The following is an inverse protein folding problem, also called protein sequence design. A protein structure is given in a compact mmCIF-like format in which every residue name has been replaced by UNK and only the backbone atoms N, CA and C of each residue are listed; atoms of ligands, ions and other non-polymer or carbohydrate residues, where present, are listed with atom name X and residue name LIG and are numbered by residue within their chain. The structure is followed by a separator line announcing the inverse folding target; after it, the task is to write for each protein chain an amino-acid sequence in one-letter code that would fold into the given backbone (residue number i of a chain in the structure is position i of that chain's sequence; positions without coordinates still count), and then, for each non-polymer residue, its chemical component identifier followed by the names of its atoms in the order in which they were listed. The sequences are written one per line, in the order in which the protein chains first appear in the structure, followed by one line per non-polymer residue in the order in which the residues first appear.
data_IF_400551661282
#
_entry.id   IF_400551661282
#
_cell.length_a   1.000
_cell.length_b   1.000
_cell.length_c   1.000
_cell.angle_alpha   90.00
_cell.angle_beta   90.00
_cell.angle_gamma   90.00
#
_symmetry.space_group_name_H-M   'P 1'
#
loop_
_entity.id
_entity.type
_entity.pdbx_description
1 polymer ?
#
# COMPACT_ATOMS: atom_id res chain seq x y z
N UNK A 1 40.67 30.92 32.56
CA UNK A 1 39.27 31.54 31.64
C UNK A 1 39.38 30.17 30.70
N UNK A 2 40.40 29.08 30.33
CA UNK A 2 40.71 27.99 29.14
C UNK A 2 39.94 26.68 29.46
N UNK A 3 39.63 26.55 30.66
CA UNK A 3 39.13 25.08 31.34
C UNK A 3 37.56 25.02 31.22
N UNK A 4 36.91 25.87 31.45
CA UNK A 4 35.74 25.64 30.87
C UNK A 4 35.15 25.81 29.55
N UNK A 5 35.78 26.53 28.63
CA UNK A 5 35.65 26.40 27.53
C UNK A 5 36.21 25.09 26.54
N UNK A 6 36.81 24.13 27.55
CA UNK A 6 37.00 22.79 26.89
C UNK A 6 36.13 22.07 27.51
N UNK A 7 35.61 21.87 28.62
CA UNK A 7 34.55 20.83 29.11
C UNK A 7 33.20 21.62 28.19
N UNK A 8 32.99 22.82 27.93
CA UNK A 8 31.93 23.18 26.94
C UNK A 8 31.95 22.47 25.95
N UNK A 9 33.26 22.30 25.07
CA UNK A 9 33.46 21.76 23.97
C UNK A 9 33.55 20.11 24.27
N UNK A 10 33.35 19.54 25.24
CA UNK A 10 33.89 17.93 25.66
C UNK A 10 31.79 17.74 25.47
N UNK A 11 31.27 18.41 26.38
CA UNK A 11 30.38 18.22 26.78
C UNK A 11 29.25 18.33 25.46
N UNK A 12 29.40 19.47 24.05
CA UNK A 12 29.24 19.59 22.69
C UNK A 12 29.32 18.26 22.30
N UNK A 13 30.54 17.71 21.90
CA UNK A 13 31.11 15.94 21.18
C UNK A 13 30.37 15.16 22.23
N UNK A 14 30.35 14.95 23.23
CA UNK A 14 29.13 13.97 24.14
C UNK A 14 28.02 14.28 23.27
N UNK A 15 27.16 15.47 23.67
CA UNK A 15 26.05 15.34 23.22
C UNK A 15 25.82 15.31 21.70
N UNK A 16 26.90 15.71 20.62
CA UNK A 16 27.18 15.57 19.04
C UNK A 16 27.03 13.74 19.10
N UNK A 17 28.04 12.66 20.34
CA UNK A 17 27.93 11.60 19.67
C UNK A 17 26.77 10.55 20.28
N UNK A 18 25.73 11.12 21.41
CA UNK A 18 24.62 10.71 22.08
C UNK A 18 23.50 10.75 20.58
N UNK A 19 23.73 11.90 20.18
CA UNK A 19 22.86 12.34 18.88
C UNK A 19 23.34 11.64 18.09
N UNK A 20 24.32 11.19 17.47
CA UNK A 20 24.81 10.63 16.46
C UNK A 20 24.19 9.36 16.81
N UNK A 21 24.40 7.93 17.78
CA UNK A 21 24.25 7.33 18.19
C UNK A 21 22.53 6.78 18.21
N UNK A 22 21.88 7.96 19.15
CA UNK A 22 20.17 7.89 18.84
C UNK A 22 19.65 8.01 17.28
N UNK A 23 20.20 8.51 16.06
CA UNK A 23 20.46 8.89 14.71
C UNK A 23 20.41 7.46 14.39
N UNK A 24 21.68 6.66 14.39
CA UNK A 24 22.05 5.22 13.89
C UNK A 24 21.51 4.60 14.45
N UNK A 25 20.34 4.33 15.69
CA UNK A 25 19.41 3.94 16.45
C UNK A 25 18.09 3.41 15.72
N UNK A 26 17.80 5.25 15.67
CA UNK A 26 16.38 5.53 15.03
C UNK A 26 16.66 4.77 12.76
N UNK A 27 17.72 4.99 12.85
CA UNK A 27 17.85 4.50 11.26
C UNK A 27 17.57 2.96 11.18
N UNK A 28 18.36 2.43 12.08
CA UNK A 28 18.26 0.81 12.31
C UNK A 28 16.82 0.67 12.42
N UNK A 29 16.02 1.17 13.27
CA UNK A 29 14.65 0.73 14.07
C UNK A 29 13.82 1.15 12.57
N UNK A 30 13.55 2.11 11.70
CA UNK A 30 13.42 2.51 10.58
C UNK A 30 13.29 1.88 9.24
N UNK A 31 14.60 1.41 9.27
CA UNK A 31 14.92 0.05 7.89
C UNK A 31 14.31 -1.78 8.62
N UNK A 32 14.13 -1.77 9.77
CA UNK A 32 13.73 -2.69 10.29
C UNK A 32 11.62 -3.05 10.08
N UNK A 33 11.37 -1.81 10.74
CA UNK A 33 9.87 -1.54 10.37
C UNK A 33 9.53 -1.72 8.77
N UNK A 34 10.22 -0.56 8.11
CA UNK A 34 10.03 -0.30 6.54
C UNK A 34 10.28 -2.06 6.28
N UNK A 35 11.27 -2.55 6.30
CA UNK A 35 11.32 -3.98 5.64
C UNK A 35 10.28 -4.93 5.96
N UNK A 36 9.51 -4.74 6.98
CA UNK A 36 8.08 -5.55 7.39
C UNK A 36 7.03 -5.00 6.85
N UNK A 37 7.33 -3.68 6.07
CA UNK A 37 5.67 -3.01 5.74
C UNK A 37 6.29 -3.36 4.04
N UNK A 38 7.49 -3.74 3.95
CA UNK A 38 7.66 -3.74 2.58
C UNK A 38 6.86 -4.69 1.99
N UNK A 39 6.15 -5.80 1.97
CA UNK A 39 5.21 -6.51 1.36
C UNK A 39 4.05 -5.88 1.20
N UNK A 40 3.47 -4.87 2.68
CA UNK A 40 1.99 -4.12 2.05
C UNK A 40 2.29 -3.01 0.91
N UNK A 41 3.93 -2.67 1.18
CA UNK A 41 4.04 -1.50 0.52
C UNK A 41 4.11 -1.66 -1.50
N UNK A 42 4.51 -3.27 -1.66
CA UNK A 42 4.25 -3.79 -3.04
C UNK A 42 2.92 -3.55 -3.76
N UNK A 43 1.70 -3.88 -3.00
CA UNK A 43 0.21 -3.25 -3.18
C UNK A 43 0.43 -2.24 -3.72
N UNK A 44 0.57 -1.19 -3.15
CA UNK A 44 0.49 0.07 -2.71
C UNK A 44 1.47 0.37 -4.38
N UNK A 45 2.65 0.58 -4.57
CA UNK A 45 3.00 0.60 -6.02
C UNK A 45 2.62 -0.35 -6.72
N UNK A 46 1.51 -1.30 -6.96
CA UNK A 46 0.63 -1.79 -8.04
C UNK A 46 -0.54 -1.48 -8.58
N UNK A 47 -1.00 -0.86 -7.48
CA UNK A 47 -2.12 -0.45 -7.40
C UNK A 47 -2.51 1.16 -7.86
N UNK A 48 -0.96 2.14 -7.90
CA UNK A 48 -1.11 3.52 -7.70
C UNK A 48 -1.20 3.67 -9.26
N UNK A 49 -0.23 3.01 -10.42
CA UNK A 49 -0.35 3.29 -11.98
C UNK A 49 -2.10 3.06 -12.50
N UNK A 50 -3.34 2.74 -11.87
CA UNK A 50 -4.38 2.22 -12.38
C UNK A 50 -4.47 3.53 -11.86
N UNK A 51 -4.56 5.00 -11.33
CA UNK A 51 -5.26 5.72 -10.86
C UNK A 51 -4.85 7.06 -12.06
N UNK A 52 -3.75 6.79 -12.71
CA UNK A 52 -2.74 7.75 -13.46
C UNK A 52 -3.69 7.16 -15.57
N UNK A 53 -3.76 5.73 -15.48
CA UNK A 53 -4.12 5.04 -16.84
C UNK A 53 -5.30 6.28 -17.04
N UNK A 54 -4.82 6.90 -18.96
CA UNK A 54 -5.97 7.26 -19.21
C UNK A 54 -6.12 8.98 -18.71
N UNK A 55 -4.87 9.35 -18.47
CA UNK A 55 -4.61 10.65 -18.65
C UNK A 55 -3.40 11.28 -19.95
N UNK A 56 -3.08 12.26 -20.30
CA UNK A 56 -2.43 12.77 -21.23
C UNK A 56 -1.64 12.43 -20.41
N UNK A 57 -0.05 12.19 -21.51
CA UNK A 57 1.11 11.79 -20.76
C UNK A 57 1.88 12.98 -20.08
N UNK A 58 1.42 14.43 -20.24
CA UNK A 58 2.21 15.76 -19.77
C UNK A 58 1.29 15.80 -18.40
N UNK A 59 0.52 15.42 -18.33
CA UNK A 59 -0.27 15.34 -16.98
C UNK A 59 0.23 14.24 -16.20
N UNK A 60 0.69 13.05 -16.24
CA UNK A 60 0.97 11.58 -15.50
C UNK A 60 1.56 12.31 -14.60
N UNK A 61 2.87 12.71 -14.55
CA UNK A 61 3.82 13.32 -13.30
C UNK A 61 3.30 14.09 -12.44
N UNK A 62 2.61 15.16 -12.76
CA UNK A 62 2.41 16.04 -12.06
C UNK A 62 1.39 16.13 -11.23
N UNK A 63 0.07 14.60 -11.51
CA UNK A 63 -0.35 13.94 -10.76
C UNK A 63 0.03 13.45 -9.72
N UNK A 64 1.03 12.37 -10.12
CA UNK A 64 1.54 11.80 -8.98
C UNK A 64 2.22 12.66 -7.82
N UNK A 65 3.19 13.83 -8.32
CA UNK A 65 2.91 14.94 -7.25
C UNK A 65 2.54 14.80 -6.81
N UNK A 66 1.17 15.41 -7.15
CA UNK A 66 -0.42 15.86 -5.97
C UNK A 66 -0.40 15.10 -5.13
N UNK A 67 -0.30 13.38 -5.56
CA UNK A 67 -1.08 12.31 -5.01
C UNK A 67 0.06 12.01 -3.59
N UNK A 68 1.56 12.14 -4.40
CA UNK A 68 2.65 11.83 -3.10
C UNK A 68 2.59 13.18 -2.04
N UNK A 69 2.27 14.52 -2.20
CA UNK A 69 2.09 14.79 -1.47
C UNK A 69 0.83 15.31 -0.71
N UNK A 70 -0.33 14.85 -1.14
CA UNK A 70 -1.06 14.36 -0.42
C UNK A 70 -1.25 13.56 0.84
N UNK A 71 -0.34 12.26 -0.04
CA UNK A 71 -0.12 11.04 1.04
C UNK A 71 0.78 11.39 2.10
N UNK A 72 1.88 12.11 2.19
CA UNK A 72 2.95 12.66 2.80
C UNK A 72 2.06 13.33 4.15
N UNK A 73 1.43 14.34 3.37
CA UNK A 73 0.20 14.67 4.67
C UNK A 73 -0.52 14.44 5.54
N UNK A 74 -1.37 13.41 4.42
CA UNK A 74 -2.21 12.24 5.60
C UNK A 74 -1.59 11.43 6.47
N UNK A 75 -0.30 10.80 6.03
CA UNK A 75 0.74 10.13 7.28
C UNK A 75 1.07 11.09 7.79
N UNK A 76 1.75 12.35 8.02
CA UNK A 76 1.94 12.68 8.67
C UNK A 76 1.60 13.53 9.86
N UNK A 77 0.21 14.41 8.74
CA UNK A 77 -0.31 14.96 10.00
C UNK A 77 -1.80 14.08 10.77
N UNK A 78 -2.20 13.16 10.29
CA UNK A 78 -3.28 12.28 10.72
C UNK A 78 -2.87 11.02 11.00
N UNK A 79 -2.40 10.08 10.79
CA UNK A 79 -1.76 8.82 10.72
C UNK A 79 -0.74 8.75 11.96
N UNK A 80 0.15 9.58 11.63
CA UNK A 80 0.63 9.34 12.59
C UNK A 80 0.82 9.89 14.22
N UNK A 81 -0.01 11.25 13.82
CA UNK A 81 -0.21 11.34 15.58
C UNK A 81 -1.72 10.51 16.47
N UNK A 82 -3.05 10.06 15.13
CA UNK A 82 -3.39 9.12 15.60
C UNK A 82 -2.85 7.51 15.79
N UNK A 83 -1.64 7.17 15.56
CA UNK A 83 -1.85 5.62 15.50
C UNK A 83 -0.44 5.58 17.04
N UNK A 84 0.24 7.36 17.20
CA UNK A 84 1.30 7.47 18.16
C UNK A 84 -0.28 7.41 19.80
N UNK A 85 -1.53 8.25 19.30
CA UNK A 85 -2.20 8.57 20.33
C UNK A 85 -2.97 7.14 20.40
N UNK A 86 -2.83 6.01 19.83
CA UNK A 86 -4.01 4.72 19.68
C UNK A 86 -2.37 4.09 20.87
N UNK A 87 -1.38 4.20 20.60
CA UNK A 87 -0.24 3.39 21.34
C UNK A 87 0.06 3.59 22.79
N UNK A 88 -0.40 4.80 22.86
CA UNK A 88 -0.30 5.23 24.71
C UNK A 88 -1.88 5.17 25.03
N UNK A 89 -2.80 4.95 24.30
CA UNK A 89 -4.54 4.78 24.62
C UNK A 89 -4.86 3.55 24.86
N UNK A 90 -4.62 2.88 23.83
CA UNK A 90 -5.11 1.41 23.49
C UNK A 90 -4.26 0.08 22.51
N UNK A 91 -2.92 0.08 23.20
CA UNK A 91 -1.68 -0.53 22.31
C UNK A 91 -2.39 -1.50 22.31
N UNK A 92 -2.95 -2.69 23.13
CA UNK A 92 -4.06 -3.98 23.10
C UNK A 92 -4.91 -3.90 21.82
N UNK A 93 -5.28 -2.74 21.11
CA UNK A 93 -6.27 -2.09 19.92
C UNK A 93 -5.48 -2.65 18.54
N UNK A 94 -4.14 -2.46 18.15
CA UNK A 94 -3.29 -2.17 16.73
C UNK A 94 -3.79 -3.73 16.82
N UNK A 95 -3.11 -4.99 17.34
CA UNK A 95 -3.17 -6.18 16.74
C UNK A 95 -4.72 -6.55 15.88
N UNK A 96 -5.57 -6.23 16.83
CA UNK A 96 -6.81 -6.60 16.50
C UNK A 96 -7.41 -5.70 14.82
N UNK A 97 -6.96 -4.53 15.37
CA UNK A 97 -7.26 -3.63 14.17
C UNK A 97 -6.43 -4.07 12.41
N UNK A 98 -4.84 -4.57 12.77
CA UNK A 98 -4.37 -4.86 12.11
C UNK A 98 -4.62 -6.16 11.70
N UNK A 99 -5.01 -7.14 12.42
CA UNK A 99 -5.58 -8.66 11.95
C UNK A 99 -7.23 -8.18 11.05
N UNK A 100 -7.98 -7.13 11.54
CA UNK A 100 -9.37 -7.04 10.25
C UNK A 100 -9.10 -6.28 9.21
N UNK A 101 -7.93 -5.30 9.48
CA UNK A 101 -7.19 -5.24 7.35
C UNK A 101 -6.82 -6.12 6.91
N UNK A 102 -6.23 -6.77 8.19
CA UNK A 102 -5.39 -8.26 7.08
C UNK A 102 -6.55 -9.19 6.44
N UNK A 103 -7.41 -9.42 7.28
CA UNK A 103 -8.70 -10.06 7.14
C UNK A 103 -9.50 -9.44 5.75
N UNK A 104 -9.73 -7.95 5.62
CA UNK A 104 -9.96 -7.28 4.06
C UNK A 104 -9.38 -7.38 3.61
N UNK A 105 -7.90 -7.58 3.60
CA UNK A 105 -6.99 -7.52 2.26
C UNK A 105 -6.83 -9.14 1.58
N UNK A 106 -7.40 -9.72 2.82
CA UNK A 106 -7.48 -11.31 2.29
C UNK A 106 -9.07 -11.40 1.14
N UNK A 107 -10.27 -10.90 1.82
CA UNK A 107 -11.50 -11.29 1.02
C UNK A 107 -11.03 -10.13 -0.36
N UNK A 108 -10.50 -8.92 -0.34
CA UNK A 108 -10.49 -7.87 -1.44
C UNK A 108 -9.62 -9.25 -2.92
N UNK A 109 -8.11 -9.19 -1.77
CA UNK A 109 -7.64 -10.07 -3.01
C UNK A 109 -8.53 -11.13 -3.48
N UNK A 110 -8.59 -12.16 -2.65
CA UNK A 110 -9.27 -13.23 -3.01
C UNK A 110 -10.75 -13.19 -4.37
N UNK A 111 -11.85 -11.97 -3.93
CA UNK A 111 -12.16 -11.56 -4.58
C UNK A 111 -11.82 -11.24 -5.88
N UNK A 112 -11.38 -10.47 -5.91
CA UNK A 112 -10.42 -10.29 -7.19
C UNK A 112 -9.93 -11.32 -8.47
N UNK A 113 -9.40 -12.42 -7.68
CA UNK A 113 -8.83 -13.48 -8.07
C UNK A 113 -10.38 -14.42 -8.45
N UNK A 114 -11.34 -14.34 -7.79
CA UNK A 114 -12.57 -14.81 -8.33
C UNK A 114 -13.32 -14.58 -9.25
N UNK A 115 -13.26 -12.84 -9.11
CA UNK A 115 -13.51 -11.91 -10.39
C UNK A 115 -12.82 -12.33 -11.66
N UNK A 116 -11.56 -12.37 -11.67
CA UNK A 116 -10.98 -12.63 -13.09
C UNK A 116 -11.06 -14.18 -13.08
N UNK A 117 -11.17 -15.11 -12.75
CA UNK A 117 -11.66 -16.75 -13.14
C UNK A 117 -13.11 -16.73 -13.64
N UNK A 118 -14.29 -16.20 -12.56
CA UNK A 118 -15.63 -15.83 -13.13
C UNK A 118 -16.55 -14.99 -13.46
N UNK A 119 -15.81 -14.26 -14.59
CA UNK A 119 -16.41 -12.91 -15.12
C UNK A 119 -17.94 -12.75 -15.07
N UNK A 120 -18.46 -13.67 -14.89
CA UNK A 120 -20.30 -13.26 -14.78
C UNK A 120 -20.89 -13.00 -13.61
N UNK A 121 -19.60 -12.81 -12.32
CA UNK A 121 -20.59 -13.04 -11.36
C UNK A 121 -20.63 -11.37 -10.55
N UNK A 122 -19.70 -10.61 -11.31
CA UNK A 122 -19.45 -9.22 -10.33
C UNK A 122 -20.21 -7.97 -11.04
N UNK A 123 -21.00 -7.28 -10.96
CA UNK A 123 -21.28 -6.10 -10.72
C UNK A 123 -21.88 -5.51 -9.38
N UNK A 124 -20.84 -4.81 -8.29
CA UNK A 124 -21.58 -4.18 -7.10
C UNK A 124 -20.74 -3.81 -6.50
N UNK A 125 -19.04 -2.95 -7.09
CA UNK A 125 -18.04 -2.33 -5.89
C UNK A 125 -17.64 -1.02 -6.59
N UNK A 126 -17.45 -1.44 -7.82
CA UNK A 126 -16.31 -0.19 -8.66
C UNK A 126 -17.24 0.98 -9.42
N UNK A 127 -18.66 0.63 -9.63
CA UNK A 127 -19.49 1.53 -10.26
C UNK A 127 -19.76 3.24 -9.66
N UNK A 128 -20.02 2.71 -8.67
CA UNK A 128 -20.36 4.09 -7.82
C UNK A 128 -19.70 5.51 -7.25
N UNK A 129 -18.97 5.77 -8.05
CA UNK A 129 -17.90 7.32 -8.44
C UNK A 129 -18.26 7.89 -9.11
N UNK A 130 -19.07 7.58 -10.29
CA UNK A 130 -19.38 8.61 -11.59
C UNK A 130 -20.70 9.56 -11.19
N UNK A 131 -20.32 10.31 -10.33
CA UNK A 131 -21.14 11.29 -10.15
C UNK A 131 -20.64 12.35 -11.28
N UNK A 132 -21.10 12.03 -12.61
CA UNK A 132 -20.66 13.07 -13.67
C UNK A 132 -20.89 14.82 -13.68
N UNK A 133 -19.72 15.35 -13.74
CA UNK A 133 -19.26 16.75 -13.79
C UNK A 133 -18.73 17.35 -15.13
N UNK A 134 -19.43 17.87 -16.24
CA UNK A 134 -18.63 18.03 -17.42
C UNK A 134 -17.38 18.50 -17.22
N UNK A 135 -16.71 19.42 -16.58
CA UNK A 135 -14.94 19.86 -16.51
C UNK A 135 -14.11 18.93 -16.52
N UNK A 136 -13.21 18.62 -17.67
CA UNK A 136 -11.98 17.85 -17.23
C UNK A 136 -10.90 17.84 -16.03
N UNK A 137 -10.95 19.11 -15.51
CA UNK A 137 -10.03 19.96 -14.47
C UNK A 137 -11.24 18.92 -12.94
N UNK A 138 -12.31 18.80 -12.83
CA UNK A 138 -13.24 18.30 -11.71
C UNK A 138 -12.98 16.91 -11.65
N UNK A 139 -12.87 16.27 -13.17
CA UNK A 139 -12.62 14.81 -12.80
C UNK A 139 -11.09 14.38 -12.56
N UNK A 140 -10.31 15.13 -12.98
CA UNK A 140 -9.04 15.28 -12.85
C UNK A 140 -8.54 15.05 -11.57
N UNK A 141 -9.30 16.32 -10.73
CA UNK A 141 -8.83 16.33 -9.23
C UNK A 141 -9.79 15.08 -8.22
N UNK A 142 -11.24 15.49 -8.90
CA UNK A 142 -11.98 13.47 -8.44
C UNK A 142 -11.26 12.76 -8.46
N UNK A 143 -10.27 12.53 -9.09
CA UNK A 143 -9.39 11.14 -9.40
C UNK A 143 -7.98 11.44 -8.25
N UNK A 144 -7.69 12.48 -8.42
CA UNK A 144 -6.84 12.67 -7.37
C UNK A 144 -6.97 12.49 -5.63
N UNK A 145 -8.26 13.49 -5.61
CA UNK A 145 -8.72 12.69 -4.29
C UNK A 145 -8.92 11.75 -3.48
N UNK A 146 -9.93 10.74 -4.70
CA UNK A 146 -9.90 9.02 -4.94
C UNK A 146 -8.74 8.55 -4.38
N UNK A 147 -7.43 8.43 -5.58
CA UNK A 147 -6.34 8.11 -5.02
C UNK A 147 -5.73 8.29 -3.75
N UNK A 148 -5.16 9.78 -3.04
CA UNK A 148 -5.14 10.33 -1.95
C UNK A 148 -5.99 9.50 -1.03
N UNK A 149 -7.33 9.00 -1.26
CA UNK A 149 -8.05 8.51 -0.07
C UNK A 149 -7.97 6.82 0.02
N UNK A 150 -7.61 6.33 -1.20
CA UNK A 150 -7.34 4.39 -1.17
C UNK A 150 -5.80 4.80 -0.31
N UNK A 151 -4.74 5.69 -0.95
CA UNK A 151 -3.81 5.83 0.02
C UNK A 151 -3.91 6.07 1.15
N UNK A 152 -4.39 6.68 1.82
CA UNK A 152 -5.10 6.90 3.37
C UNK A 152 -5.01 5.95 4.22
N UNK A 153 -6.23 4.88 3.40
CA UNK A 153 -6.29 3.67 3.88
C UNK A 153 -5.29 2.12 3.66
N UNK A 154 -4.69 2.40 2.50
CA UNK A 154 -3.31 1.87 2.45
C UNK A 154 -2.15 2.36 3.49
N UNK A 155 -2.30 3.59 3.80
CA UNK A 155 -1.00 4.14 4.25
C UNK A 155 -1.30 3.85 6.13
N UNK A 156 -2.40 3.67 6.37
CA UNK A 156 -2.57 3.75 7.90
C UNK A 156 -2.36 1.86 8.18
N UNK A 157 -2.96 1.13 7.62
CA UNK A 157 -2.05 -0.29 7.61
C UNK A 157 -0.36 -0.31 7.80
N UNK A 158 0.06 0.33 6.61
CA UNK A 158 1.43 0.34 6.78
C UNK A 158 1.53 1.30 8.10
N UNK A 159 1.52 2.33 8.47
CA UNK A 159 1.72 3.01 9.68
C UNK A 159 1.33 2.20 10.85
N UNK A 160 0.38 1.20 10.84
CA UNK A 160 -0.30 0.50 12.08
C UNK A 160 1.30 -0.69 12.13
N UNK A 161 1.78 -1.47 11.02
CA UNK A 161 2.80 -2.35 10.76
C UNK A 161 3.88 -2.09 11.36
N UNK A 162 4.11 -0.60 10.93
CA UNK A 162 5.89 0.19 11.55
C UNK A 162 5.35 0.44 12.68
N UNK A 163 4.43 0.26 13.20
CA UNK A 163 3.86 1.27 14.76
C UNK A 163 4.23 0.05 15.60
N UNK A 164 3.79 -1.35 15.44
CA UNK A 164 4.07 -2.58 16.09
C UNK A 164 5.24 -3.54 15.83
N UNK A 165 5.84 -2.80 15.18
CA UNK A 165 7.36 -3.31 14.71
C UNK A 165 8.56 -2.30 15.79
N UNK A 166 8.14 -1.28 15.93
CA UNK A 166 8.80 -0.74 16.90
C UNK A 166 9.02 -0.84 18.07
N UNK A 167 10.32 -0.85 18.99
CA UNK A 167 9.66 -1.56 20.35
C UNK A 167 9.55 -0.29 20.86
N UNK A 168 9.16 -0.63 22.60
CA UNK A 168 8.80 0.77 23.17
C UNK A 168 10.30 1.36 23.58
N UNK A 169 10.70 1.89 22.39
CA UNK A 169 11.76 3.15 22.70
C UNK A 169 11.96 4.91 22.72
N UNK A 170 10.42 4.85 23.27
CA UNK A 170 9.86 6.01 23.64
C UNK A 170 9.00 6.61 22.56
N UNK A 171 8.53 7.74 22.88
CA UNK A 171 7.27 8.69 22.35
C UNK A 171 7.87 9.44 20.70
N UNK A 172 9.68 9.71 21.17
CA UNK A 172 10.37 10.61 20.20
C UNK A 172 10.80 9.86 19.00
N UNK A 173 11.18 8.55 19.59
CA UNK A 173 11.68 7.44 18.23
C UNK A 173 10.43 7.03 17.67
N UNK A 174 9.74 6.72 18.54
CA UNK A 174 8.57 6.16 17.62
C UNK A 174 7.80 6.88 16.27
N UNK A 175 7.79 8.29 17.10
CA UNK A 175 7.42 9.37 16.44
C UNK A 175 8.26 9.49 15.01
N UNK A 176 9.92 9.61 15.03
CA UNK A 176 10.92 9.82 14.16
C UNK A 176 10.89 8.44 13.60
N UNK A 177 10.82 7.40 13.95
CA UNK A 177 10.40 6.16 12.77
C UNK A 177 9.39 5.86 12.35
N UNK A 178 8.59 6.20 12.68
CA UNK A 178 7.11 6.00 11.87
C UNK A 178 7.18 7.41 10.81
N UNK A 179 7.69 8.84 10.98
CA UNK A 179 8.30 9.95 9.98
C UNK A 179 8.66 9.46 8.90
N UNK A 180 10.09 8.51 8.99
CA UNK A 180 11.09 8.33 8.29
C UNK A 180 10.30 6.89 7.29
N UNK A 181 9.42 6.48 8.04
CA UNK A 181 9.09 5.13 7.41
C UNK A 181 7.95 5.50 6.39
N UNK A 182 6.95 6.41 6.93
CA UNK A 182 5.73 7.36 6.50
C UNK A 182 6.09 7.98 4.85
N UNK A 183 7.83 8.70 5.26
CA UNK A 183 7.67 9.90 4.17
C UNK A 183 9.03 8.76 3.16
N UNK A 184 9.82 7.87 3.73
CA UNK A 184 10.69 6.82 2.46
C UNK A 184 9.83 5.88 1.86
N UNK A 185 8.41 5.39 2.37
CA UNK A 185 7.82 4.45 1.69
C UNK A 185 6.98 5.25 0.46
N UNK A 186 6.88 6.69 1.26
CA UNK A 186 5.83 7.41 0.00
C UNK A 186 6.78 7.76 -1.09
N UNK A 187 8.21 7.99 -0.84
CA UNK A 187 8.83 8.46 -1.82
C UNK A 187 9.48 6.96 -2.83
N UNK A 188 9.65 5.92 -1.99
CA UNK A 188 9.89 4.88 -2.80
C UNK A 188 8.76 4.41 -3.74
N UNK A 189 7.67 4.36 -3.31
CA UNK A 189 6.00 3.98 -3.90
C UNK A 189 6.23 5.25 -5.38
N UNK A 190 5.60 6.41 -4.69
CA UNK A 190 5.74 7.33 -5.94
C UNK A 190 6.55 7.70 -6.83
N UNK A 191 8.08 7.33 -6.69
CA UNK A 191 9.04 7.47 -6.75
C UNK A 191 9.39 6.17 -8.41
N UNK A 192 8.66 4.76 -7.79
CA UNK A 192 8.57 3.54 -8.95
C UNK A 192 7.86 3.41 -9.92
N UNK A 193 6.70 4.40 -9.35
CA UNK A 193 5.21 4.78 -9.88
C UNK A 193 5.67 6.00 -11.26
N UNK A 194 6.46 7.24 -11.16
CA UNK A 194 6.89 8.05 -11.84
C UNK A 194 8.20 7.34 -13.08
N UNK A 195 9.17 6.56 -12.72
CA UNK A 195 9.45 5.78 -13.06
C UNK A 195 9.17 4.75 -13.87
N UNK A 196 8.15 4.04 -14.01
CA UNK A 196 7.10 3.51 -14.67
C UNK A 196 6.70 4.37 -15.93
N UNK A 197 5.88 5.59 -15.23
CA UNK A 197 5.47 6.15 -16.30
C UNK A 197 6.74 6.71 -17.05
N UNK A 198 7.47 7.46 -16.92
CA UNK A 198 8.93 7.72 -17.54
C UNK A 198 9.38 6.81 -18.40
N UNK A 199 9.07 5.42 -18.42
CA UNK A 199 9.43 4.49 -19.48
C UNK A 199 8.82 4.47 -20.42
N UNK A 200 7.54 4.91 -20.30
CA UNK A 200 6.30 4.92 -21.33
C UNK A 200 7.00 5.88 -22.47
N UNK A 201 6.93 7.35 -21.41
CA UNK A 201 7.66 8.32 -22.51
C UNK A 201 8.88 8.53 -23.05
N UNK A 202 9.78 7.44 -22.53
CA UNK A 202 10.95 7.23 -23.22
C UNK A 202 10.54 6.28 -24.35
N UNK A 203 10.16 5.10 -23.98
CA UNK A 203 9.88 4.24 -25.54
C UNK A 203 9.02 5.38 -26.18
N UNK A 204 7.92 6.33 -26.72
CA UNK A 204 7.66 6.40 -27.40
C UNK A 204 8.61 7.66 -27.85
N UNK A 205 9.35 8.07 -26.91
CA UNK A 205 10.26 9.11 -27.65
C UNK A 205 12.04 8.53 -28.53
N UNK A 206 11.49 7.20 -28.13
CA UNK A 206 13.07 6.17 -29.03
C UNK A 206 11.97 5.62 -29.98
N UNK A 207 10.87 5.21 -29.91
CA UNK A 207 10.21 4.73 -31.11
C UNK A 207 10.07 5.54 -32.34
N UNK A 208 9.71 7.11 -31.82
CA UNK A 208 9.44 8.25 -33.12
C UNK A 208 10.55 8.62 -33.77
N UNK A 209 12.16 8.29 -32.80
CA UNK A 209 13.59 8.73 -33.86
C UNK A 209 13.32 8.62 -35.38
N UNK A 210 14.04 9.54 -35.92
CA UNK A 210 14.02 9.41 -37.42
C UNK A 210 15.54 9.06 -37.95
N UNK A 211 16.18 8.73 -37.51
CA UNK A 211 17.22 8.63 -37.51
C UNK A 211 17.70 6.77 -38.14
N UNK A 212 18.20 7.19 -39.42
CA UNK A 212 18.04 5.29 -40.56
C UNK A 212 19.77 4.77 -40.23
N UNK A 213 20.22 5.02 -38.91
CA UNK A 213 21.37 4.23 -38.83
C UNK A 213 21.17 2.99 -38.34
N UNK A 214 21.95 2.03 -38.12
CA UNK A 214 21.64 0.77 -37.29
C UNK A 214 21.77 0.77 -35.71
N UNK A 215 21.98 1.92 -35.06
CA UNK A 215 21.49 1.62 -33.71
C UNK A 215 20.25 2.68 -33.46
N UNK A 216 20.50 3.63 -34.67
CA UNK A 216 18.94 4.20 -34.56
C UNK A 216 18.10 3.42 -34.96
N UNK A 217 18.15 2.34 -35.77
CA UNK A 217 16.90 0.80 -35.71
C UNK A 217 17.03 0.39 -34.45
N UNK A 218 17.79 -0.17 -33.86
CA UNK A 218 17.65 -0.72 -32.49
C UNK A 218 16.96 -0.29 -31.64
N UNK A 219 16.74 1.03 -31.13
CA UNK A 219 16.39 1.88 -30.21
C UNK A 219 15.06 2.53 -30.50
N UNK A 220 14.87 2.67 -31.73
CA UNK A 220 13.42 2.19 -32.56
C UNK A 220 12.25 1.36 -32.32
N UNK A 221 13.04 -0.12 -32.09
CA UNK A 221 12.40 -1.11 -32.05
C UNK A 221 12.55 -1.51 -30.66
N UNK A 222 13.18 -1.01 -29.48
CA UNK A 222 13.34 -0.83 -28.05
C UNK A 222 12.44 0.39 -27.81
N UNK A 223 12.03 1.34 -27.88
CA UNK A 223 10.96 2.37 -27.77
C UNK A 223 9.39 1.42 -28.30
N UNK A 224 8.95 0.84 -29.21
CA UNK A 224 7.99 0.06 -29.64
C UNK A 224 7.75 -0.93 -28.86
N UNK A 225 9.16 -1.99 -28.32
CA UNK A 225 8.90 -2.73 -27.47
C UNK A 225 8.74 -2.66 -25.56
N UNK A 226 8.98 -1.57 -25.90
CA UNK A 226 8.32 -0.84 -24.17
C UNK A 226 7.08 0.11 -24.29
N UNK A 227 6.65 0.93 -25.77
CA UNK A 227 5.23 1.21 -25.73
C UNK A 227 4.40 0.23 -26.05
N UNK A 228 4.33 -1.34 -26.57
CA UNK A 228 3.51 -2.45 -26.86
C UNK A 228 3.78 -3.04 -25.76
N UNK A 229 4.64 -3.03 -24.50
CA UNK A 229 5.03 -3.92 -23.18
C UNK A 229 4.26 -3.76 -22.01
N UNK A 230 4.03 -2.20 -22.38
CA UNK A 230 3.65 -1.55 -21.13
C UNK A 230 2.22 -2.01 -20.69
N UNK A 231 1.20 -2.14 -21.39
CA UNK A 231 0.29 -2.64 -20.92
C UNK A 231 0.05 -4.17 -20.42
N UNK A 232 1.13 -4.58 -20.77
CA UNK A 232 1.66 -6.08 -20.19
C UNK A 232 2.48 -5.93 -18.68
N UNK A 233 2.99 -5.56 -18.80
CA UNK A 233 3.61 -5.10 -17.20
C UNK A 233 2.64 -4.58 -16.15
N UNK A 234 1.86 -3.33 -16.53
CA UNK A 234 0.62 -3.09 -15.87
C UNK A 234 -0.10 -3.72 -15.42
N UNK A 235 -0.34 -5.28 -16.14
CA UNK A 235 -1.04 -6.13 -16.32
C UNK A 235 -0.84 -7.35 -15.17
N UNK A 236 0.61 -7.36 -15.48
CA UNK A 236 1.43 -8.42 -14.67
C UNK A 236 1.64 -7.87 -12.99
N UNK A 237 1.97 -6.34 -13.10
CA UNK A 237 2.07 -5.86 -11.17
C UNK A 237 0.54 -6.41 -10.76
N UNK A 238 -0.45 -5.54 -11.48
CA UNK A 238 -1.59 -5.86 -10.68
C UNK A 238 -1.85 -7.05 -10.21
N UNK A 239 -1.41 -8.04 -11.09
CA UNK A 239 -1.35 -9.84 -10.70
C UNK A 239 -0.90 -9.43 -9.25
N UNK A 240 0.72 -9.39 -9.69
CA UNK A 240 1.46 -9.13 -8.50
C UNK A 240 1.20 -9.00 -6.96
N UNK A 241 0.04 -7.55 -7.05
CA UNK A 241 -0.22 -6.88 -6.35
C UNK A 241 -1.55 -7.66 -5.96
N UNK A 242 -2.31 -8.40 -6.36
CA UNK A 242 -3.02 -8.90 -5.64
C UNK A 242 -2.74 -10.49 -5.15
N UNK A 243 -1.50 -10.77 -5.62
CA UNK A 243 -0.91 -11.84 -4.48
C UNK A 243 -0.53 -11.77 -3.54
N UNK A 244 0.33 -10.22 -3.62
CA UNK A 244 0.40 -9.84 -2.20
C UNK A 244 -0.47 -9.27 -0.83
N UNK A 245 -1.65 -8.53 -1.64
CA UNK A 245 -2.58 -8.30 -1.25
C UNK A 245 -2.57 -9.74 -0.05
N UNK A 246 -3.27 -10.65 -0.83
CA UNK A 246 -3.46 -11.93 -0.13
C UNK A 246 -2.53 -12.64 1.02
N UNK A 247 -1.15 -13.05 0.61
CA UNK A 247 -0.37 -13.07 1.58
C UNK A 247 -0.28 -12.41 2.73
N UNK A 248 0.12 -11.09 2.48
CA UNK A 248 0.62 -9.81 3.60
C UNK A 248 -1.05 -9.58 4.08
N UNK A 249 -1.92 -9.91 3.82
CA UNK A 249 -3.16 -9.87 4.65
C UNK A 249 -3.51 -11.33 5.68
N UNK A 250 -3.50 -12.30 4.96
CA UNK A 250 -2.43 -13.71 5.49
C UNK A 250 -1.53 -13.74 6.57
N UNK A 251 -0.77 -12.94 6.74
CA UNK A 251 0.63 -13.14 7.54
C UNK A 251 0.03 -12.27 8.70
N UNK A 252 -0.65 -11.23 8.37
CA UNK A 252 -0.80 -10.33 9.53
C UNK A 252 -1.99 -11.21 10.49
N UNK A 253 -2.82 -11.78 9.55
CA UNK A 253 -3.76 -12.13 10.74
C UNK A 253 -3.07 -13.52 11.19
N UNK A 254 -2.01 -14.52 10.66
CA UNK A 254 -1.41 -15.41 10.98
C UNK A 254 -0.39 -15.04 12.41
N UNK A 255 0.08 -13.85 12.55
CA UNK A 255 1.20 -13.48 13.00
C UNK A 255 -0.01 -12.61 14.63
N UNK A 256 -1.51 -12.35 14.11
CA UNK A 256 -1.70 -11.53 15.50
C UNK A 256 -2.49 -12.73 16.01
N UNK A 257 -2.73 -14.16 15.46
CA UNK A 257 -3.06 -15.48 16.06
C UNK A 257 -2.06 -16.10 16.98
N UNK A 258 -0.71 -15.92 16.61
CA UNK A 258 0.30 -16.09 17.68
C UNK A 258 0.33 -15.34 18.72
N UNK A 259 0.23 -13.68 18.62
CA UNK A 259 -0.14 -12.94 19.82
C UNK A 259 -1.02 -13.34 20.70
N UNK A 260 -2.31 -13.90 20.28
CA UNK A 260 -3.19 -14.53 20.86
C UNK A 260 -3.04 -15.85 21.59
N UNK A 261 -2.12 -16.47 21.51
CA UNK A 261 -1.46 -17.99 22.06
C UNK A 261 -2.00 -18.80 20.91
N UNK A 262 -2.78 -18.63 19.85
CA UNK A 262 -2.80 -19.30 18.86
C UNK A 262 -1.52 -19.63 17.94
N UNK A 263 -0.69 -20.05 18.44
CA UNK A 263 0.71 -20.23 17.88
C UNK A 263 0.61 -21.32 16.93
N UNK A 264 -0.12 -22.42 16.57
CA UNK A 264 0.18 -23.38 15.57
C UNK A 264 0.02 -23.31 14.32
N UNK A 265 -0.52 -22.32 13.81
CA UNK A 265 -0.63 -21.63 12.26
C UNK A 265 1.29 -21.61 11.65
N UNK A 266 1.71 -20.70 12.96
CA UNK A 266 2.85 -19.80 12.55
C UNK A 266 4.16 -20.53 12.79
N UNK A 267 4.00 -21.34 13.76
CA UNK A 267 4.83 -22.72 14.09
C UNK A 267 5.11 -23.39 12.72
N UNK A 268 3.57 -23.63 12.51
CA UNK A 268 3.61 -24.79 11.12
C UNK A 268 4.82 -24.14 9.42
N UNK A 269 4.27 -23.06 9.64
CA UNK A 269 4.88 -22.90 8.39
C UNK A 269 6.20 -22.52 8.86
N UNK A 270 6.52 -21.82 10.12
CA UNK A 270 8.05 -21.48 9.78
C UNK A 270 9.07 -22.95 10.10
N UNK A 271 8.01 -23.65 10.57
CA UNK A 271 8.78 -25.62 10.77
C UNK A 271 9.25 -26.01 9.48
N UNK A 272 8.35 -26.02 8.62
CA UNK A 272 8.14 -26.31 6.86
C UNK A 272 9.25 -25.13 6.36
N UNK A 273 9.14 -23.37 6.43
CA UNK A 273 10.08 -22.96 6.07
C UNK A 273 11.86 -23.46 6.35
N UNK A 274 11.72 -24.06 7.65
CA UNK A 274 13.32 -24.15 8.24
C UNK A 274 13.81 -25.32 7.50
N UNK A 275 12.53 -26.48 7.21
CA UNK A 275 13.40 -28.26 6.73
C UNK A 275 13.22 -27.54 5.61
N UNK A 276 12.72 -27.09 4.46
CA UNK A 276 13.10 -26.27 3.52
C UNK A 276 14.40 -25.72 3.23
N UNK A 277 14.30 -25.04 4.10
CA UNK A 277 16.25 -23.77 4.29
C UNK A 277 17.21 -24.79 4.42
N UNK A 278 17.10 -25.93 5.10
CA UNK A 278 18.11 -27.41 4.86
C UNK A 278 18.54 -27.99 4.09
N UNK A 279 17.13 -28.05 3.32
CA UNK A 279 17.83 -29.01 1.97
C UNK A 279 18.06 -28.12 0.99
N UNK A 280 18.54 -27.05 0.94
CA UNK A 280 19.51 -25.92 0.06
C UNK A 280 20.13 -24.51 0.80
N UNK A 281 20.92 -24.80 1.76
CA UNK A 281 21.94 -24.20 2.41
C UNK A 281 22.12 -22.95 1.62
N UNK A 282 23.05 -23.13 0.71
CA UNK A 282 23.20 -22.33 -0.45
C UNK A 282 22.30 -20.81 -0.45
N UNK A 283 21.06 -20.83 -0.41
CA UNK A 283 19.90 -20.51 -0.54
C UNK A 283 19.15 -20.24 0.26
N UNK A 284 19.14 -20.55 1.89
CA UNK A 284 17.89 -21.17 3.17
C UNK A 284 17.52 -19.90 3.12
N UNK A 285 18.22 -18.17 3.12
CA UNK A 285 17.27 -17.17 3.29
C UNK A 285 16.20 -17.01 2.47
N UNK A 286 16.69 -17.14 0.91
CA UNK A 286 15.55 -17.15 0.01
C UNK A 286 14.25 -18.22 -0.10
N UNK A 287 15.08 -19.69 0.14
CA UNK A 287 14.08 -20.26 0.78
C UNK A 287 12.56 -20.23 1.12
N UNK A 288 13.28 -20.00 3.09
CA UNK A 288 12.68 -19.84 4.14
C UNK A 288 11.89 -18.68 3.99
N UNK A 289 11.95 -18.11 3.37
CA UNK A 289 10.97 -16.56 2.77
C UNK A 289 9.82 -16.83 1.68
N UNK A 290 10.33 -18.18 0.85
CA UNK A 290 9.30 -18.30 -0.31
C UNK A 290 8.18 -18.85 0.41
N UNK A 291 8.97 -19.69 1.34
CA UNK A 291 7.69 -20.82 2.31
C UNK A 291 6.80 -20.37 3.20
N UNK A 292 7.79 -19.36 3.84
CA UNK A 292 6.70 -18.35 4.85
C UNK A 292 6.21 -17.63 4.36
N UNK A 293 6.31 -16.78 2.78
CA UNK A 293 5.35 -16.48 1.85
C UNK A 293 4.26 -17.13 1.44
N UNK A 294 4.47 -18.53 0.61
CA UNK A 294 3.25 -19.46 0.69
C UNK A 294 2.21 -19.92 1.71
N UNK A 295 3.28 -19.43 3.05
CA UNK A 295 2.64 -19.94 3.76
C UNK A 295 1.03 -19.42 4.49
N UNK A 296 1.56 -17.92 4.34
CA UNK A 296 0.84 -16.88 4.60
C UNK A 296 0.11 -16.70 3.78
N UNK A 297 0.49 -16.93 2.28
CA UNK A 297 -0.23 -16.83 0.65
C UNK A 297 -1.83 -17.73 1.18
N UNK A 298 -1.22 -19.37 1.12
CA UNK A 298 -2.35 -20.24 1.30
C UNK A 298 -3.34 -19.87 3.18
N UNK A 299 -3.00 -19.71 4.23
CA UNK A 299 -3.85 -18.70 4.93
C UNK A 299 -4.74 -17.54 4.45
N UNK A 300 -4.06 -16.64 4.02
CA UNK A 300 -5.14 -15.52 3.09
C UNK A 300 -5.93 -15.60 2.54
N UNK A 301 -5.51 -16.81 1.50
CA UNK A 301 -6.91 -17.61 0.39
C UNK A 301 -7.93 -18.30 1.40
N UNK A 302 -7.43 -19.32 2.38
CA UNK A 302 -8.60 -19.76 3.43
C UNK A 302 -9.45 -18.40 4.14
N UNK A 303 -8.73 -17.30 4.20
CA UNK A 303 -9.15 -16.45 4.98
C UNK A 303 -10.45 -15.63 3.96
N UNK A 304 -9.83 -15.33 3.04
CA UNK A 304 -10.64 -14.55 2.08
C UNK A 304 -11.56 -15.75 1.80
N UNK A 305 -11.74 -16.65 1.28
CA UNK A 305 -12.86 -17.31 1.29
C UNK A 305 -13.88 -17.79 2.38
N UNK A 306 -13.51 -17.46 3.78
CA UNK A 306 -14.01 -17.92 4.72
C UNK A 306 -15.12 -16.07 4.48
N UNK A 307 -14.18 -14.96 4.29
CA UNK A 307 -14.78 -13.47 4.64
C UNK A 307 -16.08 -13.31 3.31
N UNK A 308 -15.84 -14.03 2.19
CA UNK A 308 -16.65 -13.77 1.28
C UNK A 308 -18.27 -14.02 1.62
N UNK A 309 -18.52 -14.94 2.09
CA UNK A 309 -19.56 -15.18 2.64
C UNK A 309 -20.25 -14.55 4.07
N UNK A 310 -19.47 -14.69 4.46
CA UNK A 310 -19.61 -13.82 5.95
C UNK A 310 -19.39 -12.29 5.93
N UNK A 311 -18.90 -11.42 4.99
CA UNK A 311 -19.37 -10.07 4.61
C UNK A 311 -21.09 -10.30 3.46
N UNK A 312 -20.94 -11.04 2.90
CA UNK A 312 -22.08 -10.89 1.63
C UNK A 312 -23.42 -11.21 2.44
N UNK A 313 -23.41 -12.27 3.42
CA UNK A 313 -24.96 -13.24 4.32
C UNK A 313 -25.26 -12.44 5.58
N UNK A 314 -23.99 -11.82 6.29
CA UNK A 314 -24.20 -11.52 7.49
C UNK A 314 -23.85 -9.77 7.84
N UNK A 315 -23.13 -9.29 7.09
CA UNK A 315 -22.76 -8.22 7.59
C UNK A 315 -23.41 -6.95 6.51
N UNK A 316 -23.41 -7.08 4.80
CA UNK A 316 -24.42 -6.63 4.34
C UNK A 316 -25.73 -6.39 4.52
N UNK A 317 -26.40 -7.35 5.29
CA UNK A 317 -27.86 -7.56 5.73
C UNK A 317 -27.84 -6.64 6.81
N UNK A 318 -26.56 -6.68 7.82
CA UNK A 318 -27.04 -6.25 9.31
C UNK A 318 -26.69 -4.49 8.81
N UNK A 319 -25.57 -4.22 8.09
CA UNK A 319 -25.37 -2.74 7.76
C UNK A 319 -26.47 -2.02 6.78
N UNK A 320 -27.37 -2.88 6.03
CA UNK A 320 -28.84 -2.33 5.74
C UNK A 320 -29.47 -2.06 6.69
N UNK A 321 -29.49 -2.65 7.82
CA UNK A 321 -30.80 -2.82 8.68
C UNK A 321 -30.40 -1.41 9.74
N UNK A 322 -29.46 -0.92 9.69
CA UNK A 322 -28.56 -0.08 10.70
C UNK A 322 -28.68 1.35 9.89
N UNK A 323 -28.58 1.45 8.11
CA UNK A 323 -28.30 2.83 8.11
C UNK A 323 -29.62 3.63 7.33
N UNK A 324 -29.91 4.75 8.06
CA UNK A 324 -31.28 5.05 8.10
C UNK A 324 -31.42 5.29 6.76
N UNK A 325 -32.40 5.40 5.77
CA UNK A 325 -33.23 5.56 4.44
C UNK A 325 -32.95 6.98 4.52
N UNK A 326 -31.70 7.08 3.70
CA UNK A 326 -31.66 8.51 2.86
C UNK A 326 -32.76 8.86 2.36
N UNK A 327 -34.39 9.88 2.55
CA UNK A 327 -34.74 10.18 1.88
C UNK A 327 -34.48 10.75 0.41
N UNK A 328 -34.62 9.91 -0.54
CA UNK A 328 -34.80 10.76 -1.93
C UNK A 328 -35.96 11.91 -1.76
N UNK A 329 -35.46 12.95 -1.96
CA UNK A 329 -35.80 13.98 -2.84
C UNK A 329 -36.57 13.57 -4.20
N UNK A 330 -37.82 13.12 -3.90
CA UNK A 330 -38.53 13.01 -5.13
C UNK A 330 -39.04 14.27 -5.25
N UNK A 331 -38.51 15.15 -5.81
CA UNK A 331 -38.84 16.22 -6.25
C UNK A 331 -38.97 16.56 -8.48
N UNK A 332 -39.21 15.85 -8.76
CA UNK A 332 -39.07 15.92 -10.22
C UNK A 332 -40.11 15.12 -10.72
N UNK A 333 -41.40 15.25 -10.68
CA UNK A 333 -42.20 14.77 -11.43
C UNK A 333 -43.56 15.44 -11.07
N UNK A 334 -43.72 16.78 -11.82
CA UNK A 334 -44.70 17.21 -12.20
C UNK A 334 -44.26 18.89 -13.04
N UNK A 335 -44.27 18.28 -14.28
CA UNK A 335 -44.29 19.17 -14.94
C UNK A 335 -45.02 18.23 -16.42
N UNK A 336 -46.35 18.41 -16.24
CA UNK A 336 -47.72 17.90 -17.19
C UNK A 336 -47.31 18.82 -18.89
N UNK A 337 -47.11 17.59 -19.79
CA UNK A 337 -47.00 17.95 -21.25
C UNK A 337 -48.70 18.25 -21.67
N UNK A 338 -49.26 18.34 -21.13
CA UNK A 338 -50.70 18.70 -22.15
C UNK A 338 -51.96 20.15 -21.16
N UNK A 339 -51.93 21.02 -22.38
CA UNK A 339 -52.93 21.64 -22.76
C UNK A 339 -53.96 22.10 -21.51
N UNK A 340 -55.29 23.27 -22.00
CA UNK A 340 -55.85 24.15 -23.01
C UNK A 340 -54.81 24.76 -23.55
#
# INVERSE_FOLDING_TARGET
MSVGLIALLDDIAALAKVAAASLDDIAGQAAKAGAKAAGVVIDDAAVTPRYITGFTAARELPIIRKIAIGSVRNKLLILLPAALVLSLLAPQAITPLLMIGGAYLCYEGVEKVYEAVVPHAAHSHEAELSSIDPNAQSQEDAKVASAIKTDFILSAEIMAITLASVPDSGFVTQATVLAVVGVGITVAVYGVVALIVKADDLGLAMAGMKSASPPGALLRAGGRMLVLGMPYFLKALGIVGTAAMIWVGGGIVVHGLETYGFDSPAHFIHAAAERAAQTLPASAAAVRWLVEAAGAGLAGIAIGLIAIPAVGYVIAPLWRRVKPKARGTSAQARRDPTGP
#
